data_IF_739187817294
#
_entry.id   IF_739187817294
#
_cell.length_a   1.000
_cell.length_b   1.000
_cell.length_c   1.000
_cell.angle_alpha   90.00
_cell.angle_beta   90.00
_cell.angle_gamma   90.00
#
_symmetry.space_group_name_H-M   'P 1'
#
loop_
_entity.id
_entity.type
_entity.pdbx_description
1 polymer ?
#
# COMPACT_ATOMS: atom_id res chain seq x y z
N UNK A 1 38.73 -38.52 -5.90
CA UNK A 1 38.30 -37.19 -6.42
C UNK A 1 37.14 -37.24 -5.52
N UNK A 2 37.49 -36.07 -4.41
CA UNK A 2 36.16 -35.85 -3.51
C UNK A 2 35.18 -35.19 -4.03
N UNK A 3 34.35 -35.80 -3.83
CA UNK A 3 32.84 -34.93 -4.04
C UNK A 3 32.66 -33.63 -3.41
N UNK A 4 32.30 -32.77 -4.18
CA UNK A 4 31.78 -31.49 -3.11
C UNK A 4 30.83 -31.70 -2.47
N UNK A 5 30.81 -31.65 -1.36
CA UNK A 5 29.63 -31.79 -0.26
C UNK A 5 28.07 -31.01 -0.90
N UNK A 6 26.98 -31.41 -0.42
CA UNK A 6 25.64 -30.91 -1.32
C UNK A 6 25.58 -29.39 0.38
N UNK A 7 25.58 -28.14 -0.51
CA UNK A 7 25.62 -27.06 0.09
C UNK A 7 23.75 -27.35 1.08
N UNK A 8 23.85 -27.73 2.24
CA UNK A 8 22.58 -27.73 2.94
C UNK A 8 22.25 -25.96 3.04
N UNK A 9 21.04 -25.69 2.67
CA UNK A 9 20.22 -24.11 2.96
C UNK A 9 20.29 -24.21 4.21
N UNK A 10 20.72 -23.32 5.14
CA UNK A 10 20.29 -22.77 6.75
C UNK A 10 19.46 -21.89 6.29
N UNK A 11 18.56 -21.99 6.49
CA UNK A 11 17.15 -21.24 6.48
C UNK A 11 17.71 -20.76 8.08
N UNK A 12 17.13 -19.59 8.39
CA UNK A 12 16.67 -18.65 9.52
C UNK A 12 15.31 -18.73 9.50
N UNK A 13 14.53 -19.46 10.17
CA UNK A 13 13.45 -19.03 10.82
C UNK A 13 13.51 -18.28 12.21
N UNK A 14 13.29 -17.00 12.53
CA UNK A 14 12.72 -16.24 13.45
C UNK A 14 11.59 -17.09 14.35
N UNK A 15 11.06 -16.74 15.38
CA UNK A 15 9.97 -17.24 15.71
C UNK A 15 9.00 -15.83 15.51
N UNK A 16 7.43 -16.25 15.34
CA UNK A 16 6.88 -14.82 15.45
C UNK A 16 6.73 -14.25 16.70
N UNK A 17 6.44 -12.61 16.50
CA UNK A 17 6.70 -11.98 17.88
C UNK A 17 5.43 -12.05 18.31
N UNK A 18 5.41 -12.06 20.00
CA UNK A 18 4.62 -12.02 20.97
C UNK A 18 3.47 -11.30 19.96
N UNK A 19 1.97 -11.82 20.28
CA UNK A 19 0.77 -11.33 19.88
C UNK A 19 0.68 -11.29 18.34
N UNK A 20 1.59 -11.83 17.53
CA UNK A 20 1.25 -12.16 16.07
C UNK A 20 0.08 -13.48 15.88
N UNK A 21 -0.99 -13.59 15.43
CA UNK A 21 -1.60 -14.27 14.81
C UNK A 21 -0.82 -15.80 14.07
N UNK A 22 -0.71 -16.89 15.17
CA UNK A 22 -0.73 -18.04 13.96
C UNK A 22 -0.80 -18.27 13.17
N UNK A 23 -2.26 -17.98 12.70
CA UNK A 23 -2.69 -18.55 11.85
C UNK A 23 -3.58 -17.51 10.57
N UNK A 24 -2.43 -16.38 9.79
CA UNK A 24 -2.72 -15.00 9.39
C UNK A 24 -3.70 -15.87 8.19
N UNK A 25 -3.98 -16.72 7.70
CA UNK A 25 -4.72 -17.11 6.52
C UNK A 25 -6.10 -17.81 6.70
N UNK A 26 -6.57 -17.87 8.21
CA UNK A 26 -7.92 -18.12 8.58
C UNK A 26 -8.88 -17.26 8.03
N UNK A 27 -8.10 -15.98 7.92
CA UNK A 27 -9.37 -14.92 7.89
C UNK A 27 -9.67 -14.46 6.45
N UNK A 28 -10.74 -13.70 6.83
CA UNK A 28 -11.73 -14.02 5.18
C UNK A 28 -10.91 -12.96 4.20
N UNK A 29 -10.15 -12.50 3.15
CA UNK A 29 -9.78 -11.33 2.52
C UNK A 29 -10.53 -10.36 2.19
N UNK A 30 -12.28 -10.86 2.49
CA UNK A 30 -13.14 -9.48 1.98
C UNK A 30 -13.56 -8.53 3.19
N UNK A 31 -13.22 -9.22 4.67
CA UNK A 31 -12.83 -7.97 5.57
C UNK A 31 -11.56 -7.15 5.44
N UNK A 32 -12.64 -6.04 5.46
CA UNK A 32 -11.30 -4.82 5.87
C UNK A 32 -10.59 -4.83 7.30
N UNK A 33 -9.25 -4.77 7.26
CA UNK A 33 -8.93 -5.17 8.72
C UNK A 33 -9.31 -3.88 9.78
N UNK A 34 -9.12 -3.85 11.06
CA UNK A 34 -10.05 -3.33 11.92
C UNK A 34 -8.65 -1.87 12.13
N UNK A 35 -7.90 -2.28 11.73
CA UNK A 35 -6.56 -1.03 11.78
C UNK A 35 -6.48 -0.62 10.43
N UNK A 36 -7.21 -1.52 9.22
CA UNK A 36 -7.14 -0.28 7.89
C UNK A 36 -8.15 0.61 8.26
N UNK A 37 -7.80 1.50 8.60
CA UNK A 37 -8.40 3.54 8.37
C UNK A 37 -7.98 3.99 6.99
N UNK A 38 -8.83 4.71 6.57
CA UNK A 38 -8.96 5.61 5.72
C UNK A 38 -7.96 6.67 5.86
N UNK A 39 -6.54 6.53 6.53
CA UNK A 39 -5.65 7.52 6.22
C UNK A 39 -4.62 7.35 5.22
N UNK A 40 -5.38 7.78 4.39
CA UNK A 40 -5.06 7.92 3.18
C UNK A 40 -3.76 9.16 3.21
N UNK A 41 -3.03 9.62 2.53
CA UNK A 41 -1.34 10.35 2.23
C UNK A 41 -1.94 11.59 1.22
N UNK A 42 -3.44 11.65 2.56
CA UNK A 42 -4.37 12.77 1.81
C UNK A 42 -6.03 12.56 1.84
N UNK A 43 -6.18 12.81 3.16
CA UNK A 43 -7.29 12.15 3.62
C UNK A 43 -8.93 12.27 3.01
N UNK A 44 -9.43 11.87 2.90
CA UNK A 44 -11.38 12.16 2.82
C UNK A 44 -11.62 11.69 1.14
N UNK A 45 -11.82 10.42 0.90
CA UNK A 45 -12.57 9.98 -0.80
C UNK A 45 -12.09 8.93 -1.48
N UNK A 46 -10.99 7.96 -0.81
CA UNK A 46 -10.42 6.86 -1.85
C UNK A 46 -12.07 5.40 -2.59
N UNK A 47 -13.02 6.31 -2.63
CA UNK A 47 -14.08 5.62 -3.32
C UNK A 47 -14.82 6.71 -3.88
N UNK A 48 -14.67 7.64 -4.76
CA UNK A 48 -15.50 8.80 -4.53
C UNK A 48 -14.21 10.32 -4.76
N UNK A 49 -13.36 10.33 -5.10
CA UNK A 49 -12.09 11.25 -5.02
C UNK A 49 -12.39 12.05 -6.59
N UNK A 50 -13.87 12.26 -6.76
CA UNK A 50 -13.80 14.06 -7.52
C UNK A 50 -13.76 14.88 -6.16
N UNK A 51 -12.31 15.71 -5.89
CA UNK A 51 -11.28 15.89 -5.02
C UNK A 51 -12.28 17.12 -4.31
N UNK A 52 -12.88 16.87 -3.05
CA UNK A 52 -13.96 17.83 -2.43
C UNK A 52 -13.10 19.08 -1.71
N UNK A 53 -12.31 19.63 -2.70
CA UNK A 53 -11.26 20.90 -2.44
C UNK A 53 -12.07 21.99 -3.71
N UNK A 54 -13.24 22.72 -3.33
CA UNK A 54 -13.53 23.27 -4.37
C UNK A 54 -13.19 23.27 -5.55
N UNK A 55 -14.31 21.85 -6.20
CA UNK A 55 -13.67 21.85 -7.34
C UNK A 55 -13.97 22.80 -8.58
N UNK A 56 -13.36 23.32 -9.14
CA UNK A 56 -12.79 24.32 -10.07
C UNK A 56 -11.68 25.28 -9.73
N UNK A 57 -10.95 25.72 -8.48
CA UNK A 57 -9.69 26.73 -8.70
C UNK A 57 -8.95 26.23 -8.73
N UNK A 58 -8.55 25.40 -8.66
CA UNK A 58 -7.43 24.18 -8.76
C UNK A 58 -7.45 24.27 -10.48
N UNK A 59 -9.19 23.63 -10.85
CA UNK A 59 -9.04 23.62 -12.37
C UNK A 59 -8.59 24.70 -13.14
N UNK A 60 -8.81 26.56 -12.68
CA UNK A 60 -8.80 27.49 -13.06
C UNK A 60 -7.15 27.48 -12.99
N UNK A 61 -6.49 27.07 -12.05
CA UNK A 61 -4.92 27.61 -11.82
C UNK A 61 -4.10 26.85 -12.79
N UNK A 62 -4.70 25.20 -12.85
CA UNK A 62 -3.67 24.65 -13.92
C UNK A 62 -4.29 25.26 -15.53
N UNK A 63 -5.56 25.36 -15.59
CA UNK A 63 -5.66 26.14 -16.87
C UNK A 63 -4.42 27.42 -17.39
N UNK A 64 -4.29 28.41 -16.45
CA UNK A 64 -3.55 29.83 -16.63
C UNK A 64 -2.22 29.12 -16.40
N UNK A 65 -1.74 28.10 -15.88
CA UNK A 65 -0.17 28.25 -15.84
C UNK A 65 0.10 27.06 -16.53
N UNK A 66 -0.61 26.10 -17.37
CA UNK A 66 -0.26 24.82 -18.38
C UNK A 66 0.94 25.84 -19.53
N UNK A 67 1.72 25.19 -19.90
CA UNK A 67 2.83 25.77 -20.63
C UNK A 67 2.63 25.92 -22.35
N UNK A 68 3.31 26.37 -22.75
CA UNK A 68 3.02 26.41 -24.33
C UNK A 68 3.23 25.03 -24.81
N UNK A 69 3.62 24.21 -24.58
CA UNK A 69 4.02 22.59 -25.27
C UNK A 69 3.17 21.65 -24.89
N UNK A 70 2.34 22.44 -24.16
CA UNK A 70 1.01 20.80 -23.38
C UNK A 70 -0.34 21.18 -24.37
N UNK A 71 -0.39 21.88 -25.49
CA UNK A 71 -1.56 22.29 -26.04
C UNK A 71 -1.54 21.64 -27.60
#
# INVERSE_FOLDING_TARGET
MTEPGARKRRRVTRPAPEGVDPNPSDHSLDAAASEDRPEGWGGSGASGASGAGKSGENDEQLRRDRPPHWG
#
